data_IF_069339793943
#
_entry.id   IF_069339793943
#
_cell.length_a   1.000
_cell.length_b   1.000
_cell.length_c   1.000
_cell.angle_alpha   90.00
_cell.angle_beta   90.00
_cell.angle_gamma   90.00
#
_symmetry.space_group_name_H-M   'P 1'
#
loop_
_entity.id
_entity.type
_entity.pdbx_description
1 polymer ?
#
# COMPACT_ATOMS: atom_id res chain seq x y z
N UNK A 1 4.02 -15.48 -20.92
CA UNK A 1 2.86 -14.74 -19.93
C UNK A 1 1.79 -15.25 -20.28
N UNK A 2 1.42 -15.79 -19.20
CA UNK A 2 0.13 -16.24 -18.96
C UNK A 2 -1.17 -15.48 -18.92
N UNK A 3 -2.04 -15.75 -19.22
CA UNK A 3 -2.98 -14.77 -19.42
C UNK A 3 -3.99 -14.39 -18.06
N UNK A 4 -3.28 -15.49 -17.21
CA UNK A 4 -3.77 -15.40 -15.56
C UNK A 4 -2.97 -14.32 -14.84
N UNK A 5 -1.94 -14.23 -15.23
CA UNK A 5 -1.06 -13.02 -14.67
C UNK A 5 -1.99 -11.63 -14.75
N UNK A 6 -2.17 -11.22 -16.09
CA UNK A 6 -2.60 -10.19 -16.76
C UNK A 6 -4.56 -9.72 -16.19
N UNK A 7 -4.82 -10.85 -15.89
CA UNK A 7 -6.37 -10.82 -16.14
C UNK A 7 -6.06 -10.42 -14.26
N UNK A 8 -5.25 -10.32 -13.58
CA UNK A 8 -4.94 -9.85 -12.30
C UNK A 8 -4.46 -8.29 -11.71
N UNK A 9 -4.47 -7.51 -13.42
CA UNK A 9 -3.53 -6.35 -12.96
C UNK A 9 -4.44 -5.19 -12.52
N UNK A 10 -5.96 -5.37 -13.10
CA UNK A 10 -6.50 -4.57 -13.49
C UNK A 10 -5.94 -3.40 -14.44
N UNK A 11 -7.24 -2.08 -14.95
CA UNK A 11 -6.81 -1.43 -15.89
C UNK A 11 -5.42 -0.31 -15.68
N UNK A 12 -4.77 0.00 -14.79
CA UNK A 12 -3.71 0.66 -14.63
C UNK A 12 -2.52 -0.31 -13.94
N UNK A 13 -2.84 -1.71 -13.81
CA UNK A 13 -1.95 -2.38 -12.99
C UNK A 13 -0.71 -2.20 -14.42
N UNK A 14 0.61 -3.03 -13.94
CA UNK A 14 1.84 -3.31 -14.75
C UNK A 14 2.40 -4.94 -14.65
N UNK A 15 2.50 -5.38 -15.53
CA UNK A 15 3.46 -6.78 -15.24
C UNK A 15 4.94 -6.63 -16.57
N UNK A 16 5.74 -6.79 -16.00
CA UNK A 16 7.11 -6.74 -16.50
C UNK A 16 7.54 -8.02 -16.43
N UNK A 17 8.16 -8.97 -17.59
CA UNK A 17 8.64 -10.38 -17.10
C UNK A 17 10.02 -9.63 -17.70
N UNK A 18 10.92 -10.38 -16.24
CA UNK A 18 12.51 -10.50 -16.75
C UNK A 18 13.23 -12.06 -16.29
N UNK A 19 13.10 -11.99 -15.33
CA UNK A 19 13.82 -13.58 -14.67
C UNK A 19 12.53 -14.39 -14.32
N UNK A 20 13.32 -15.81 -13.58
CA UNK A 20 12.60 -16.74 -13.02
C UNK A 20 12.40 -15.99 -11.47
N UNK A 21 12.64 -15.22 -10.94
CA UNK A 21 11.79 -14.85 -9.24
C UNK A 21 10.92 -13.08 -10.16
N UNK A 22 10.05 -13.21 -9.27
CA UNK A 22 9.29 -12.16 -8.80
C UNK A 22 8.84 -11.58 -7.53
N UNK A 23 8.53 -10.10 -7.93
CA UNK A 23 8.14 -9.31 -7.11
C UNK A 23 6.93 -8.94 -7.35
N UNK A 24 5.73 -8.94 -6.48
CA UNK A 24 4.90 -8.40 -6.35
C UNK A 24 4.89 -6.85 -5.59
N UNK A 25 4.11 -5.85 -6.24
CA UNK A 25 4.87 -4.78 -5.51
C UNK A 25 2.83 -4.06 -5.28
N UNK A 26 2.83 -3.25 -4.14
CA UNK A 26 1.29 -3.27 -3.40
C UNK A 26 2.05 -1.53 -3.32
N UNK A 27 1.00 -0.94 -4.00
CA UNK A 27 0.85 0.83 -3.29
C UNK A 27 -0.36 0.91 -2.40
N UNK A 28 -0.14 2.22 -1.92
CA UNK A 28 -0.53 2.80 -1.14
C UNK A 28 -2.24 3.26 -0.89
N UNK A 29 -2.75 3.35 -0.22
CA UNK A 29 -4.09 3.68 0.20
C UNK A 29 -4.42 5.00 -0.79
N UNK A 30 -5.31 5.44 -1.30
CA UNK A 30 -5.95 5.70 -2.12
C UNK A 30 -4.89 6.61 -3.71
N UNK A 31 -3.54 5.58 -3.44
CA UNK A 31 -2.21 5.68 -4.81
C UNK A 31 -2.80 4.93 -5.95
N UNK A 32 -2.23 4.54 -6.44
CA UNK A 32 -2.18 4.05 -7.93
C UNK A 32 -0.52 3.21 -8.19
N UNK A 33 -0.64 1.86 -9.03
CA UNK A 33 0.45 1.43 -9.35
C UNK A 33 1.63 2.39 -9.85
N UNK A 34 1.64 3.99 -10.46
CA UNK A 34 2.39 4.63 -10.99
C UNK A 34 3.43 5.16 -9.79
N UNK A 35 2.91 5.04 -8.73
CA UNK A 35 3.82 5.22 -7.47
C UNK A 35 5.09 4.10 -7.40
N UNK A 36 4.79 2.97 -7.54
CA UNK A 36 5.89 1.85 -7.64
C UNK A 36 6.48 1.30 -8.99
N UNK A 37 6.56 2.56 -9.84
CA UNK A 37 7.12 2.67 -11.22
C UNK A 37 8.52 2.82 -10.67
N UNK A 38 9.05 3.45 -10.26
CA UNK A 38 10.49 3.37 -9.93
C UNK A 38 11.51 2.40 -9.22
N UNK A 39 10.50 2.20 -7.95
CA UNK A 39 10.99 0.90 -7.67
C UNK A 39 10.93 -0.84 -8.20
N UNK A 40 10.12 -0.30 -9.13
CA UNK A 40 9.83 -1.59 -10.19
C UNK A 40 10.82 -1.48 -11.35
N UNK A 41 11.40 -0.16 -11.91
CA UNK A 41 12.79 -0.23 -12.89
C UNK A 41 14.05 -0.76 -12.41
N UNK A 42 14.06 -0.23 -11.26
CA UNK A 42 15.39 -1.03 -9.94
C UNK A 42 15.46 -2.58 -9.69
N UNK A 43 14.65 -3.15 -9.73
CA UNK A 43 14.47 -4.51 -9.37
C UNK A 43 14.18 -5.43 -11.06
N UNK A 44 13.21 -4.63 -11.89
CA UNK A 44 13.53 -5.28 -13.35
C UNK A 44 15.27 -4.93 -13.62
N UNK A 45 16.07 -4.19 -13.70
CA UNK A 45 17.41 -4.03 -13.56
C UNK A 45 18.15 -4.75 -12.96
N UNK A 46 18.00 -5.41 -11.97
CA UNK A 46 18.19 -6.88 -11.37
C UNK A 46 17.45 -7.89 -11.79
N UNK A 47 17.06 -7.64 -12.46
CA UNK A 47 16.59 -9.37 -13.49
C UNK A 47 15.49 -9.96 -13.13
N UNK A 48 14.78 -9.18 -11.75
CA UNK A 48 13.15 -9.89 -11.71
C UNK A 48 11.95 -9.38 -12.20
N UNK A 49 10.88 -10.39 -12.61
CA UNK A 49 9.96 -10.05 -12.29
C UNK A 49 9.13 -8.72 -11.75
N UNK A 50 8.36 -8.19 -12.40
CA UNK A 50 7.48 -6.99 -11.73
C UNK A 50 6.47 -7.00 -11.86
N UNK A 51 5.68 -7.32 -11.03
CA UNK A 51 3.82 -6.91 -11.58
C UNK A 51 3.42 -6.04 -10.36
N UNK A 52 2.53 -5.41 -10.37
CA UNK A 52 1.94 -4.12 -9.70
C UNK A 52 0.05 -4.26 -10.05
N UNK A 53 -0.57 -5.08 -8.93
CA UNK A 53 -1.46 -4.85 -9.67
C UNK A 53 -2.39 -3.13 -9.46
N UNK A 54 -3.35 -3.26 -9.73
CA UNK A 54 -4.15 -2.32 -9.15
C UNK A 54 -5.09 -2.99 -8.06
N UNK A 55 -5.59 -2.13 -7.14
CA UNK A 55 -5.84 -2.92 -5.45
C UNK A 55 -7.60 -2.49 -5.95
N UNK A 56 -8.16 -3.48 -5.35
CA UNK A 56 -9.56 -3.08 -5.98
C UNK A 56 -10.43 -1.96 -5.26
N UNK A 57 -11.30 -1.47 -6.23
CA UNK A 57 -12.41 0.08 -5.54
C UNK A 57 -10.82 1.13 -6.01
N UNK A 58 -9.46 1.08 -6.17
CA UNK A 58 -8.81 2.33 -6.19
C UNK A 58 -8.62 2.70 -7.78
N UNK A 59 -7.99 3.14 -7.86
CA UNK A 59 -7.45 4.52 -9.36
C UNK A 59 -9.01 4.31 -10.16
N UNK A 60 -10.14 4.25 -9.54
CA UNK A 60 -11.76 4.78 -10.28
C UNK A 60 -12.27 6.09 -9.96
N UNK A 61 -12.92 6.16 -9.57
CA UNK A 61 -14.21 6.94 -8.46
C UNK A 61 -14.12 6.69 -7.21
N UNK A 62 -14.51 7.97 -6.36
CA UNK A 62 -14.62 7.78 -4.95
C UNK A 62 -15.56 7.07 -4.37
N UNK A 63 -16.65 7.31 -5.40
CA UNK A 63 -17.33 5.78 -4.93
C UNK A 63 -17.12 4.26 -5.14
N UNK A 64 -16.43 3.97 -6.15
CA UNK A 64 -15.51 2.98 -5.98
C UNK A 64 -14.71 2.55 -4.56
N UNK A 65 -13.76 3.28 -4.35
CA UNK A 65 -13.26 3.50 -3.46
C UNK A 65 -14.31 3.08 -1.98
N UNK A 66 -15.39 4.01 -1.77
CA UNK A 66 -16.24 4.16 -0.86
C UNK A 66 -16.82 2.71 -0.72
N UNK A 67 -16.79 1.84 -1.57
CA UNK A 67 -17.28 0.42 -1.60
C UNK A 67 -16.65 -0.51 -1.53
N UNK A 68 -15.24 -0.57 -1.94
CA UNK A 68 -13.87 -1.20 -1.26
C UNK A 68 -14.15 -1.33 -0.27
N UNK A 69 -13.41 -2.80 0.56
CA UNK A 69 -13.16 -3.25 2.17
C UNK A 69 -12.07 -3.60 2.02
N UNK A 70 -10.85 -3.64 3.00
CA UNK A 70 -10.08 -4.19 3.03
C UNK A 70 -9.26 -5.08 2.99
N UNK A 71 -10.76 -6.70 2.69
CA UNK A 71 -10.86 -7.79 2.45
C UNK A 71 -10.87 -7.92 1.02
N UNK A 72 -11.64 -6.82 0.24
CA UNK A 72 -11.56 -6.88 -1.27
C UNK A 72 -9.84 -6.62 -1.63
N UNK A 73 -9.34 -5.68 -1.50
CA UNK A 73 -7.32 -5.10 -1.38
C UNK A 73 -6.73 -6.01 -0.86
N UNK A 74 -6.85 -7.16 -0.19
CA UNK A 74 -6.17 -7.74 0.21
C UNK A 74 -6.58 -9.33 -0.85
N UNK A 75 -7.32 -9.27 -1.33
CA UNK A 75 -7.88 -10.25 -2.17
C UNK A 75 -7.14 -10.24 -3.44
N UNK A 76 -7.11 -9.34 -4.21
CA UNK A 76 -6.78 -8.50 -5.48
C UNK A 76 -5.73 -8.91 -5.41
N UNK A 77 -4.49 -8.47 -3.98
CA UNK A 77 -3.35 -8.77 -4.04
C UNK A 77 -2.73 -10.60 -3.91
N UNK A 78 -4.10 -11.26 -2.96
CA UNK A 78 -3.78 -12.79 -3.14
C UNK A 78 -3.71 -13.41 -4.51
N UNK A 79 -4.54 -13.22 -5.13
CA UNK A 79 -5.17 -13.60 -6.57
C UNK A 79 -3.90 -13.41 -7.51
N UNK A 80 -3.56 -12.34 -7.49
CA UNK A 80 -2.04 -11.85 -7.99
C UNK A 80 -1.00 -12.71 -7.89
N UNK A 81 -0.54 -12.57 -6.07
CA UNK A 81 0.32 -13.64 -5.58
C UNK A 81 0.16 -15.16 -6.17
N UNK A 82 -0.89 -15.88 -6.21
CA UNK A 82 -0.63 -17.19 -6.81
C UNK A 82 -0.76 -17.25 -7.82
N UNK A 83 -1.28 -16.47 -9.15
CA UNK A 83 -0.65 -16.14 -10.39
C UNK A 83 0.61 -16.15 -10.37
N UNK A 84 1.42 -15.49 -9.73
CA UNK A 84 3.07 -15.38 -9.86
C UNK A 84 3.38 -16.59 -10.02
N UNK A 85 2.74 -17.10 -8.03
CA UNK A 85 3.55 -18.65 -7.73
C UNK A 85 3.74 -19.68 -8.79
N UNK A 86 2.45 -19.71 -9.62
CA UNK A 86 2.70 -20.22 -10.77
C UNK A 86 3.61 -20.42 -12.07
N UNK A 87 4.06 -19.75 -11.97
CA UNK A 87 5.46 -18.97 -12.83
C UNK A 87 6.65 -18.73 -13.03
N UNK A 88 7.02 -18.35 -11.59
CA UNK A 88 8.09 -18.11 -10.88
C UNK A 88 8.37 -19.03 -9.58
N UNK A 89 10.23 -18.94 -9.82
CA UNK A 89 10.20 -19.58 -8.80
C UNK A 89 10.36 -19.14 -7.72
N UNK A 90 10.87 -18.24 -6.84
CA UNK A 90 10.27 -17.37 -5.90
C UNK A 90 9.43 -16.15 -6.35
N UNK A 91 8.94 -15.67 -5.02
CA UNK A 91 7.94 -14.93 -5.26
C UNK A 91 7.94 -13.90 -4.08
N UNK A 92 8.87 -12.44 -3.99
CA UNK A 92 8.37 -11.42 -2.87
C UNK A 92 7.34 -10.79 -3.13
N UNK A 93 6.94 -9.81 -1.85
CA UNK A 93 5.94 -9.26 -1.83
C UNK A 93 6.61 -7.92 -1.11
N UNK A 94 6.21 -6.77 -2.10
CA UNK A 94 6.59 -5.63 -1.32
C UNK A 94 5.59 -4.75 -1.51
N UNK A 95 5.25 -3.77 -0.29
CA UNK A 95 4.50 -2.66 -0.63
C UNK A 95 4.64 -0.78 0.29
N UNK A 96 3.85 -0.23 -0.33
CA UNK A 96 4.43 0.85 0.78
C UNK A 96 3.25 1.66 1.00
N UNK A 97 3.14 1.92 2.50
CA UNK A 97 2.16 2.85 3.14
C UNK A 97 1.27 1.18 3.41
N UNK A 98 -0.25 1.37 3.29
CA UNK A 98 -0.90 0.87 3.51
C UNK A 98 -0.82 -0.60 2.80
N UNK A 99 -0.08 -0.48 1.34
CA UNK A 99 0.50 -1.82 0.57
C UNK A 99 1.32 -2.69 2.02
N UNK A 100 2.19 -1.76 2.33
CA UNK A 100 3.40 -2.84 3.16
C UNK A 100 2.19 -3.48 4.09
N UNK A 101 1.32 -3.25 4.69
CA UNK A 101 0.23 -3.87 5.90
C UNK A 101 -0.54 -5.12 4.91
N UNK A 102 -0.31 -4.70 3.72
CA UNK A 102 -1.11 -5.98 2.49
C UNK A 102 -0.27 -7.23 2.50
N UNK A 103 0.87 -6.40 2.03
CA UNK A 103 1.98 -7.49 1.96
C UNK A 103 2.65 -7.89 3.60
N UNK A 104 2.31 -8.10 4.82
CA UNK A 104 2.39 -8.96 5.82
C UNK A 104 1.30 -9.28 6.27
N UNK A 105 0.15 -9.29 5.69
CA UNK A 105 -0.50 -10.18 5.56
C UNK A 105 -0.84 -10.82 4.77
N UNK A 106 -0.08 -11.04 3.75
CA UNK A 106 -0.04 -12.32 2.30
C UNK A 106 0.90 -12.81 3.49
N UNK A 107 2.26 -12.19 3.77
CA UNK A 107 3.34 -13.27 4.77
C UNK A 107 2.49 -14.10 5.55
N UNK A 108 1.93 -13.50 6.29
CA UNK A 108 0.88 -13.95 7.96
C UNK A 108 0.04 -15.00 7.33
N UNK A 109 -0.33 -14.95 5.83
CA UNK A 109 -1.59 -15.95 5.41
C UNK A 109 -1.09 -16.85 5.00
N UNK A 110 0.00 -16.66 4.10
CA UNK A 110 1.13 -17.41 2.75
C UNK A 110 2.18 -18.26 3.22
N UNK A 111 2.66 -17.93 4.83
CA UNK A 111 4.46 -18.94 5.73
C UNK A 111 5.07 -18.46 4.47
N UNK A 112 5.82 -19.66 5.07
CA UNK A 112 7.04 -20.19 3.95
C UNK A 112 6.61 -19.89 2.03
N UNK A 113 5.50 -19.47 1.72
CA UNK A 113 5.34 -19.43 0.98
C UNK A 113 5.38 -17.95 0.01
N UNK A 114 5.83 -17.44 0.83
CA UNK A 114 6.34 -15.99 0.71
C UNK A 114 7.74 -15.51 1.08
N UNK A 115 8.67 -15.82 -0.32
CA UNK A 115 10.22 -15.91 -0.10
C UNK A 115 10.90 -14.43 -0.10
N UNK A 116 10.11 -13.67 0.68
CA UNK A 116 10.78 -12.27 1.02
C UNK A 116 9.72 -11.29 1.35
N UNK A 117 10.14 -10.37 1.88
CA UNK A 117 9.05 -9.19 2.47
C UNK A 117 9.34 -7.96 2.40
N UNK A 118 9.33 -6.76 1.39
CA UNK A 118 9.94 -5.44 1.76
C UNK A 118 9.28 -5.02 1.87
N UNK A 119 8.96 -3.62 3.06
CA UNK A 119 8.18 -2.70 3.70
C UNK A 119 8.69 -1.52 3.75
N UNK A 120 7.87 -0.67 2.67
CA UNK A 120 8.37 0.87 2.81
C UNK A 120 7.62 1.71 2.81
N UNK A 121 8.24 2.48 4.39
CA UNK A 121 7.27 3.63 5.26
C UNK A 121 6.07 2.84 5.33
N UNK A 122 5.86 1.41 5.87
CA UNK A 122 4.61 1.06 6.81
C UNK A 122 3.79 1.35 7.52
N UNK A 123 2.56 2.03 7.77
CA UNK A 123 1.38 3.04 8.98
C UNK A 123 0.96 1.86 9.32
N UNK A 124 1.33 1.73 10.78
CA UNK A 124 -0.15 1.53 11.45
C UNK A 124 -0.16 2.40 12.48
N UNK A 125 0.73 3.23 12.27
CA UNK A 125 0.36 5.04 13.23
C UNK A 125 0.70 5.96 12.07
N UNK A 126 -0.65 6.64 12.31
CA UNK A 126 -0.53 7.89 11.10
C UNK A 126 -0.28 9.43 12.25
N UNK A 127 1.03 9.30 12.70
CA UNK A 127 1.42 10.08 13.93
C UNK A 127 2.28 11.18 13.27
N UNK A 128 2.27 11.75 12.43
CA UNK A 128 2.42 12.82 11.19
C UNK A 128 1.52 13.68 10.80
N UNK A 129 0.13 12.80 10.61
CA UNK A 129 -1.08 13.22 10.26
C UNK A 129 -1.16 15.12 10.96
N UNK A 130 -1.39 16.00 9.69
CA UNK A 130 -1.93 17.19 10.34
C UNK A 130 -3.27 17.69 11.18
N UNK A 131 -3.32 16.83 11.43
CA UNK A 131 -4.79 17.07 12.20
C UNK A 131 -4.25 16.88 14.16
N UNK A 132 -4.72 18.15 14.50
CA UNK A 132 -4.19 17.78 16.35
C UNK A 132 -4.48 17.05 16.85
N UNK A 133 -3.67 16.15 17.56
CA UNK A 133 -4.17 14.95 17.94
C UNK A 133 -5.42 14.37 19.30
N UNK A 134 -5.65 15.74 19.66
CA UNK A 134 -7.00 16.09 20.85
C UNK A 134 -7.83 15.64 19.72
N UNK A 135 -8.05 16.78 18.54
CA UNK A 135 -9.23 16.52 17.83
C UNK A 135 -9.49 15.17 17.17
N UNK A 136 -8.24 14.45 16.95
CA UNK A 136 -7.60 12.91 15.94
C UNK A 136 -8.27 12.36 17.13
N UNK A 137 -7.90 11.80 18.23
CA UNK A 137 -8.40 11.06 19.78
C UNK A 137 -9.78 11.17 20.00
N UNK A 138 -10.60 11.76 19.24
CA UNK A 138 -11.77 12.68 19.82
C UNK A 138 -12.88 12.34 18.90
N UNK A 139 -12.87 13.08 17.89
CA UNK A 139 -13.03 13.19 17.01
C UNK A 139 -12.94 12.05 15.39
N UNK A 140 -12.31 11.64 15.34
CA UNK A 140 -12.23 10.36 14.67
C UNK A 140 -12.84 9.29 14.68
N UNK A 141 -12.81 8.59 16.33
CA UNK A 141 -13.65 7.55 16.82
C UNK A 141 -15.02 7.81 16.57
N UNK A 142 -15.72 8.67 16.57
CA UNK A 142 -16.85 9.15 16.72
C UNK A 142 -17.50 9.37 15.19
N UNK A 143 -16.61 10.07 14.24
CA UNK A 143 -16.44 9.93 12.79
C UNK A 143 -16.88 8.45 12.46
N UNK A 144 -15.58 7.26 12.56
CA UNK A 144 -15.72 6.52 12.03
C UNK A 144 -16.49 5.52 12.33
N UNK A 145 -17.45 5.25 13.51
CA UNK A 145 -18.26 4.50 14.30
C UNK A 145 -19.94 4.91 14.09
N UNK A 146 -19.83 5.75 13.24
CA UNK A 146 -20.94 6.17 12.55
C UNK A 146 -21.87 6.68 11.53
N UNK A 147 -23.01 6.27 11.21
CA UNK A 147 -23.64 7.00 10.10
C UNK A 147 -22.26 8.36 9.63
N UNK A 148 -22.05 9.00 10.15
CA UNK A 148 -21.22 10.48 9.10
C UNK A 148 -19.87 9.77 9.21
N UNK A 149 -19.61 9.13 8.83
CA UNK A 149 -18.34 8.31 7.52
C UNK A 149 -19.06 8.35 6.30
N UNK A 150 -19.95 8.18 5.93
CA UNK A 150 -20.62 7.96 4.97
C UNK A 150 -20.44 9.19 4.16
N UNK A 151 -20.67 10.28 4.78
CA UNK A 151 -20.49 11.80 4.47
C UNK A 151 -19.09 12.56 4.66
N UNK A 152 -18.59 11.76 5.70
CA UNK A 152 -17.42 12.89 5.61
C UNK A 152 -16.05 12.40 4.58
N UNK A 153 -15.02 13.26 4.27
CA UNK A 153 -13.96 12.94 3.70
C UNK A 153 -12.63 13.81 4.53
N UNK A 154 -11.65 13.40 3.74
CA UNK A 154 -10.61 14.37 4.29
C UNK A 154 -9.79 14.21 2.90
N UNK A 155 -9.23 15.79 2.89
CA UNK A 155 -8.51 16.09 1.50
C UNK A 155 -6.91 15.97 1.78
N UNK A 156 -5.92 15.64 1.07
CA UNK A 156 -4.83 15.55 1.31
C UNK A 156 -4.36 17.33 1.21
N UNK A 157 -3.68 17.75 1.79
CA UNK A 157 -3.03 19.20 1.83
C UNK A 157 -1.89 18.74 1.46
N UNK A 158 -0.65 20.06 1.24
CA UNK A 158 0.78 19.86 0.80
C UNK A 158 1.25 19.61 2.08
N UNK A 159 2.45 19.19 2.35
CA UNK A 159 3.39 18.44 1.74
C UNK A 159 2.96 17.32 1.16
N UNK A 160 1.92 16.84 1.29
CA UNK A 160 1.06 15.33 0.70
C UNK A 160 1.71 14.19 0.69
N UNK A 161 2.45 14.58 1.87
CA UNK A 161 3.80 13.44 2.42
C UNK A 161 5.09 13.21 1.23
N UNK A 162 5.31 14.46 0.35
CA UNK A 162 6.22 13.95 -0.53
C UNK A 162 7.11 14.96 -0.20
N UNK A 163 8.18 14.77 0.02
CA UNK A 163 9.18 15.70 0.13
C UNK A 163 10.45 16.68 -1.44
N UNK A 164 10.31 15.56 -1.90
CA UNK A 164 10.79 16.31 -3.46
C UNK A 164 9.96 17.06 -3.65
N UNK A 165 10.55 18.42 -3.98
CA UNK A 165 9.70 19.94 -4.43
C UNK A 165 9.30 19.62 -5.87
N UNK A 166 9.74 18.96 -6.89
CA UNK A 166 9.52 18.85 -8.50
C UNK A 166 8.65 17.82 -8.24
N UNK A 167 8.38 16.37 -7.06
CA UNK A 167 7.32 15.55 -7.17
C UNK A 167 5.88 16.46 -7.04
N UNK A 168 6.49 17.19 -5.74
CA UNK A 168 5.02 17.53 -4.88
C UNK A 168 4.55 19.22 -6.16
N UNK A 169 5.25 19.46 -7.04
CA UNK A 169 4.59 20.68 -7.80
C UNK A 169 4.04 20.05 -9.38
N UNK A 170 4.82 18.70 -9.26
CA UNK A 170 3.65 17.72 -10.21
C UNK A 170 2.20 17.27 -9.70
N UNK A 171 1.91 16.93 -8.94
CA UNK A 171 1.18 16.59 -7.98
C UNK A 171 0.09 17.75 -7.35
N UNK A 172 0.38 18.47 -7.08
CA UNK A 172 -0.29 20.45 -7.19
C UNK A 172 -0.59 20.44 -8.55
N UNK A 173 -0.04 20.34 -9.91
CA UNK A 173 -0.43 20.84 -11.24
C UNK A 173 -1.58 19.84 -11.07
N UNK A 174 -1.12 18.52 -11.52
CA UNK A 174 -2.43 17.53 -11.35
C UNK A 174 -3.52 18.10 -11.18
N UNK A 175 -3.53 18.24 -9.26
CA UNK A 175 -4.78 18.03 -8.64
C UNK A 175 -5.76 19.59 -9.10
N UNK A 176 -4.56 20.85 -9.32
CA UNK A 176 -4.80 21.84 -9.63
C UNK A 176 -6.36 21.89 -11.25
N UNK A 177 -5.33 20.91 -12.06
CA UNK A 177 -6.25 20.75 -13.62
C UNK A 177 -7.78 20.25 -13.54
N UNK A 178 -7.99 19.15 -12.55
CA UNK A 178 -8.90 18.49 -12.33
C UNK A 178 -9.47 17.70 -13.57
N UNK A 179 -8.34 17.31 -13.74
CA UNK A 179 -8.41 16.11 -15.05
C UNK A 179 -8.71 15.01 -14.44
N UNK A 180 -9.87 14.02 -15.14
CA UNK A 180 -9.97 13.02 -14.87
C UNK A 180 -8.92 11.64 -15.26
N UNK A 181 -8.17 11.81 -16.21
CA UNK A 181 -7.04 11.36 -16.82
C UNK A 181 -5.94 11.62 -15.57
N UNK A 182 -5.90 12.10 -15.15
CA UNK A 182 -4.31 12.74 -14.53
C UNK A 182 -4.49 12.09 -12.89
N UNK A 183 -6.19 12.43 -12.49
CA UNK A 183 -6.32 11.32 -10.93
C UNK A 183 -5.99 9.70 -11.23
N UNK A 184 -6.07 8.99 -12.30
CA UNK A 184 -5.52 7.71 -12.79
C UNK A 184 -4.17 7.56 -12.87
N UNK A 185 -3.23 8.76 -12.82
CA UNK A 185 -1.89 8.67 -12.61
C UNK A 185 -1.49 8.72 -11.58
N UNK A 186 -2.22 9.50 -10.59
CA UNK A 186 -1.91 10.54 -9.11
C UNK A 186 -2.14 10.00 -8.16
N UNK A 187 -3.96 9.73 -8.00
CA UNK A 187 -4.62 8.78 -7.10
C UNK A 187 -5.69 9.69 -6.37
N UNK A 188 -6.16 9.28 -5.69
CA UNK A 188 -7.49 9.86 -5.13
C UNK A 188 -7.18 10.61 -3.55
N UNK A 189 -6.72 12.30 -4.26
CA UNK A 189 -6.39 13.33 -3.10
C UNK A 189 -7.63 13.48 -1.56
N UNK A 190 -9.01 13.23 -2.43
CA UNK A 190 -10.28 13.28 -1.06
C UNK A 190 -10.52 11.60 -0.35
N UNK A 191 -9.51 11.46 0.57
CA UNK A 191 -10.18 9.87 1.67
C UNK A 191 -11.26 10.23 2.38
N UNK A 192 -12.58 9.18 1.75
CA UNK A 192 -13.87 8.95 2.29
C UNK A 192 -13.30 8.10 3.71
N UNK A 193 -14.26 8.60 4.81
CA UNK A 193 -14.21 8.37 6.17
C UNK A 193 -14.29 6.72 6.20
N UNK A 194 -14.94 6.26 5.05
CA UNK A 194 -15.07 4.82 5.17
C UNK A 194 -13.90 3.95 4.96
N UNK A 195 -13.46 4.72 3.91
CA UNK A 195 -11.76 3.91 3.35
C UNK A 195 -11.00 4.17 5.14
N UNK A 196 -11.16 5.03 4.98
CA UNK A 196 -10.29 5.29 6.62
C UNK A 196 -10.38 4.36 7.30
N UNK A 197 -11.62 3.92 8.03
CA UNK A 197 -12.07 2.56 8.63
C UNK A 197 -11.99 1.81 8.68
N UNK A 198 -12.03 1.22 6.79
CA UNK A 198 -11.35 0.00 6.41
C UNK A 198 -9.67 -0.05 6.71
N UNK A 199 -9.14 1.22 6.40
CA UNK A 199 -7.43 1.12 6.57
C UNK A 199 -7.46 0.74 7.83
N UNK A 200 -8.41 1.26 9.20
CA UNK A 200 -8.06 0.73 10.53
C UNK A 200 -8.16 -0.41 10.86
N UNK A 201 -9.16 -1.04 9.91
CA UNK A 201 -9.66 -2.50 10.46
C UNK A 201 -8.55 -3.55 9.88
N UNK A 202 -7.78 -2.75 8.55
CA UNK A 202 -6.54 -4.09 7.97
C UNK A 202 -5.15 -3.53 8.68
N UNK A 203 -5.28 -2.38 9.60
CA UNK A 203 -3.90 -1.92 10.49
C UNK A 203 -4.31 -3.08 11.60
N UNK A 204 -5.30 -3.01 12.62
CA UNK A 204 -5.47 -3.99 13.18
C UNK A 204 -5.34 -5.44 13.40
N UNK A 205 -5.85 -5.87 11.73
CA UNK A 205 -5.60 -7.33 11.73
C UNK A 205 -4.34 -7.36 11.57
N UNK A 206 -3.01 -6.48 10.63
CA UNK A 206 -2.06 -7.12 10.22
C UNK A 206 -1.29 -6.73 11.34
N UNK A 207 -1.74 -5.95 12.24
CA UNK A 207 -0.89 -6.02 13.65
C UNK A 207 -1.20 -6.90 14.61
N UNK A 208 -1.64 -7.89 14.74
CA UNK A 208 -2.16 -9.12 15.48
C UNK A 208 -1.09 -10.24 14.55
N UNK A 209 -1.54 -10.06 13.45
CA UNK A 209 -0.71 -10.80 12.66
C UNK A 209 1.00 -11.10 12.80
N UNK A 210 1.62 -10.22 12.51
CA UNK A 210 2.78 -9.87 12.87
C UNK A 210 3.77 -11.14 13.69
N UNK A 211 3.31 -11.73 14.58
CA UNK A 211 4.00 -12.84 15.98
C UNK A 211 4.10 -13.88 14.22
N UNK A 212 3.08 -14.14 13.36
CA UNK A 212 2.99 -15.20 12.16
C UNK A 212 3.95 -14.47 11.48
N UNK A 213 4.67 -13.66 10.88
CA UNK A 213 5.53 -13.32 9.71
C UNK A 213 7.21 -14.00 9.97
N UNK A 214 6.99 -14.98 9.46
CA UNK A 214 8.80 -15.45 9.37
C UNK A 214 9.33 -15.66 8.15
N UNK A 215 8.91 -14.77 7.10
CA UNK A 215 9.57 -14.54 5.66
C UNK A 215 10.49 -13.47 6.20
N UNK A 216 11.89 -13.28 5.97
CA UNK A 216 12.75 -12.77 5.17
C UNK A 216 12.06 -11.00 5.22
N UNK A 217 12.70 -10.45 6.04
CA UNK A 217 11.98 -9.19 5.90
C UNK A 217 12.85 -7.59 5.41
N UNK A 218 12.93 -7.00 4.40
CA UNK A 218 13.84 -6.10 4.56
C UNK A 218 12.79 -4.72 4.94
N UNK A 219 12.55 -3.66 5.77
CA UNK A 219 12.34 -3.22 6.39
C UNK A 219 12.76 -1.35 5.63
N UNK A 220 12.43 -0.43 5.10
CA UNK A 220 12.97 0.61 4.90
C UNK A 220 11.88 2.17 5.04
N UNK A 221 12.17 2.83 5.64
CA UNK A 221 11.74 3.81 6.69
C UNK A 221 12.43 5.08 6.34
N UNK A 222 11.69 6.56 6.43
CA UNK A 222 12.37 7.52 6.58
C UNK A 222 12.67 7.69 7.56
N UNK A 223 13.56 8.68 8.12
CA UNK A 223 13.95 9.03 9.81
C UNK A 223 12.84 10.24 9.75
N UNK A 224 12.92 10.89 8.74
CA UNK A 224 12.33 11.77 8.81
C UNK A 224 10.67 11.97 8.24
N UNK A 225 9.85 11.02 8.32
CA UNK A 225 8.40 11.00 7.74
C UNK A 225 7.22 11.96 8.05
N UNK A 226 6.82 12.58 7.16
CA UNK A 226 6.24 13.38 7.75
C UNK A 226 4.64 12.72 8.19
N UNK A 227 4.06 12.02 7.36
CA UNK A 227 3.25 11.36 7.66
C UNK A 227 3.39 9.57 8.91
N UNK A 228 4.04 9.12 8.79
CA UNK A 228 4.40 7.90 9.92
C UNK A 228 5.87 7.60 10.36
N UNK A 229 5.69 8.29 11.43
CA UNK A 229 7.26 8.27 12.19
C UNK A 229 8.16 6.26 12.21
N UNK A 230 9.31 6.87 12.19
CA UNK A 230 10.27 5.17 12.19
C UNK A 230 9.61 4.32 13.48
N UNK A 231 8.34 4.40 14.46
CA UNK A 231 8.33 4.14 15.04
C UNK A 231 7.44 2.79 14.28
N UNK A 232 6.79 3.11 13.63
CA UNK A 232 6.38 2.01 13.06
C UNK A 232 7.69 0.76 12.30
N UNK A 233 8.26 0.93 11.39
CA UNK A 233 9.41 0.06 11.59
C UNK A 233 9.71 -0.72 12.75
N UNK A 234 10.33 0.16 13.68
CA UNK A 234 10.31 -0.91 15.03
C UNK A 234 9.30 -1.52 15.97
N UNK A 235 8.21 -1.29 15.63
CA UNK A 235 6.93 -1.38 15.66
C UNK A 235 7.19 -3.62 14.95
N UNK A 236 7.25 -3.04 14.03
CA UNK A 236 7.58 -4.28 12.45
C UNK A 236 8.65 -5.38 12.87
N UNK A 237 9.57 -4.83 13.28
CA UNK A 237 11.07 -5.24 13.53
C UNK A 237 10.91 -6.19 14.73
N UNK A 238 10.21 -5.58 15.95
CA UNK A 238 10.14 -6.08 17.01
C UNK A 238 9.40 -7.66 17.30
N UNK A 239 8.16 -7.25 16.58
CA UNK A 239 7.21 -7.87 16.63
C UNK A 239 6.80 -9.38 15.45
N UNK A 240 7.75 -9.25 14.28
CA UNK A 240 7.63 -10.24 13.31
C UNK A 240 8.37 -11.55 13.84
N UNK A 241 8.28 -12.66 13.89
CA UNK A 241 8.97 -13.96 13.94
C UNK A 241 9.99 -13.74 12.44
N UNK A 242 10.47 -13.10 12.06
CA UNK A 242 11.50 -13.82 10.99
C UNK A 242 13.22 -13.69 11.56
N UNK A 243 13.18 -14.09 10.88
CA UNK A 243 15.01 -15.12 11.43
C UNK A 243 15.90 -13.92 10.61
N UNK A 244 15.67 -13.09 9.75
CA UNK A 244 16.20 -12.35 8.96
C UNK A 244 15.45 -10.69 8.60
N UNK A 245 15.83 -9.99 9.39
CA UNK A 245 15.21 -8.53 9.81
C UNK A 245 15.97 -7.91 9.07
N UNK A 246 16.36 -7.27 8.43
CA UNK A 246 16.91 -5.53 7.47
C UNK A 246 16.53 -4.33 8.08
N UNK A 247 17.08 -3.45 8.52
CA UNK A 247 16.05 -2.32 8.61
C UNK A 247 17.40 -1.07 8.49
#
# INVERSE_FOLDING_TARGET
MTQEILDTLGPTGFYDKRGEDAVLLIHGLTGTPAEMRYIAKNLLKQGFSVACPQLAGHCGTVSDLKRSKWQDWYQSMEVAFEALKKEHNRVFVSGLSMGALIALKLAENKGARVDGVGLLSTTFFYDGWNMPRLKRALLLPIVLNTPLKHFMSWEETPPYGIKCERTRALVHAVLENRDAMASEKVGIFNTPAVTIKESTRLIKTARRGLPKVISPTLIVHATEDDMASVKNAHLVANRISSRKVET
#
